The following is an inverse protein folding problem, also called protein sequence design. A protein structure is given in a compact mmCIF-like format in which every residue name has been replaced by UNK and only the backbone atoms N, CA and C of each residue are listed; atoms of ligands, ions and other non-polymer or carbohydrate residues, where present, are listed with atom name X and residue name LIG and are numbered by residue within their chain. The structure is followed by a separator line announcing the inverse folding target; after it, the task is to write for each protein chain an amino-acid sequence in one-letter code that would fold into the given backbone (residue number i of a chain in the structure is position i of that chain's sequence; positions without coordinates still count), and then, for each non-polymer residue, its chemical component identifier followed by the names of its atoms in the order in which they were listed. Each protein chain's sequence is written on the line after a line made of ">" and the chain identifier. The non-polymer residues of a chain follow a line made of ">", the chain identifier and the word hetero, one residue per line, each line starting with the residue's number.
data_IF_433915110867
#
_entry.id   IF_433915110867
#
_cell.length_a   1.000
_cell.length_b   1.000
_cell.length_c   1.000
_cell.angle_alpha   90.00
_cell.angle_beta   90.00
_cell.angle_gamma   90.00
#
_symmetry.space_group_name_H-M   'P 1'
#
loop_
_entity.id
_entity.type
_entity.pdbx_description
1 polymer ?
#
# COMPACT_ATOMS: atom_id res chain seq x y z
N UNK A 1 9.79 12.44 -48.22
CA UNK A 1 9.53 11.21 -47.12
C UNK A 1 11.27 10.51 -47.37
N UNK A 2 11.92 10.15 -46.41
CA UNK A 2 12.98 9.13 -46.60
C UNK A 2 12.88 8.71 -45.64
N UNK A 3 12.74 7.41 -45.76
CA UNK A 3 13.07 5.93 -44.91
C UNK A 3 14.63 6.72 -44.62
N UNK A 4 14.98 6.76 -42.83
CA UNK A 4 16.37 6.64 -42.45
C UNK A 4 16.59 4.90 -41.81
N UNK A 5 17.86 4.79 -42.21
CA UNK A 5 18.29 3.46 -41.93
C UNK A 5 18.72 2.98 -40.49
N UNK A 6 17.96 1.74 -39.99
CA UNK A 6 18.62 0.72 -38.99
C UNK A 6 19.61 0.38 -39.74
N UNK A 7 21.38 0.34 -38.72
CA UNK A 7 22.32 -0.55 -39.05
C UNK A 7 22.14 -1.17 -37.37
N UNK A 8 22.24 -2.51 -37.37
CA UNK A 8 22.12 -3.55 -36.45
C UNK A 8 23.49 -3.92 -35.79
N UNK A 9 22.97 -4.02 -34.33
CA UNK A 9 23.02 -4.78 -32.66
C UNK A 9 24.44 -5.41 -32.81
N UNK A 10 25.41 -4.98 -31.70
CA UNK A 10 26.41 -6.31 -31.06
C UNK A 10 26.35 -6.32 -29.70
N UNK A 11 25.27 -6.95 -29.78
CA UNK A 11 26.12 -8.31 -28.74
C UNK A 11 26.73 -8.11 -27.18
N UNK A 12 26.55 -8.14 -25.99
CA UNK A 12 25.90 -9.34 -25.67
C UNK A 12 24.86 -9.34 -24.47
N UNK A 13 23.95 -10.56 -24.70
CA UNK A 13 23.38 -10.86 -24.01
C UNK A 13 23.46 -10.58 -22.25
N UNK A 14 22.41 -10.49 -21.17
CA UNK A 14 21.64 -11.30 -20.43
C UNK A 14 22.49 -11.94 -19.10
N UNK A 15 22.33 -10.64 -18.17
CA UNK A 15 22.10 -11.29 -16.63
C UNK A 15 22.18 -10.15 -15.62
N UNK A 16 20.75 -9.64 -15.69
CA UNK A 16 20.68 -8.40 -14.39
C UNK A 16 19.12 -8.14 -13.94
N UNK A 17 18.39 -9.09 -14.12
CA UNK A 17 17.13 -9.87 -14.18
C UNK A 17 16.74 -9.60 -12.29
N UNK A 18 17.76 -10.16 -11.92
CA UNK A 18 17.79 -10.42 -10.55
C UNK A 18 18.56 -9.33 -9.21
N UNK A 19 19.52 -8.66 -9.86
CA UNK A 19 20.09 -7.61 -9.06
C UNK A 19 19.73 -6.12 -8.69
N UNK A 20 18.66 -5.61 -9.05
CA UNK A 20 18.20 -4.51 -8.99
C UNK A 20 17.00 -4.30 -7.96
N UNK A 21 15.90 -4.97 -7.56
CA UNK A 21 15.24 -5.29 -6.66
C UNK A 21 16.12 -4.97 -5.23
N UNK A 22 17.17 -5.41 -5.27
CA UNK A 22 18.06 -6.15 -4.11
C UNK A 22 19.24 -4.16 -4.28
N UNK A 23 19.26 -3.75 -4.77
CA UNK A 23 20.44 -2.91 -5.32
C UNK A 23 19.71 -1.18 -4.38
N UNK A 24 18.39 -0.94 -4.55
CA UNK A 24 17.79 0.03 -4.53
C UNK A 24 17.24 -0.17 -2.95
N UNK A 25 16.17 -0.78 -2.87
CA UNK A 25 15.97 -1.00 -1.43
C UNK A 25 17.04 -0.95 0.13
N UNK A 26 18.20 -1.35 -0.50
CA UNK A 26 19.46 -1.33 0.48
C UNK A 26 19.79 0.40 0.51
N UNK A 27 19.38 1.55 0.13
CA UNK A 27 20.13 2.95 -0.41
C UNK A 27 19.67 3.67 0.35
N UNK A 28 18.55 3.93 0.30
CA UNK A 28 17.22 5.15 0.56
C UNK A 28 16.77 4.55 2.16
N UNK A 29 16.55 2.81 2.78
CA UNK A 29 15.97 2.99 3.78
C UNK A 29 16.68 1.90 4.75
N UNK A 30 18.25 1.89 4.42
CA UNK A 30 19.06 0.71 5.59
C UNK A 30 18.66 -0.51 5.44
N UNK A 31 17.63 -0.94 4.99
CA UNK A 31 17.02 -2.04 5.61
C UNK A 31 17.47 -3.38 4.30
N UNK A 32 18.59 -3.98 4.41
CA UNK A 32 19.16 -4.40 3.54
C UNK A 32 19.14 -6.61 3.89
N UNK A 33 17.80 -6.46 5.20
CA UNK A 33 17.38 -7.52 5.32
C UNK A 33 16.28 -7.08 6.49
N UNK A 34 14.89 -7.11 5.90
CA UNK A 34 14.03 -7.14 6.68
C UNK A 34 14.15 -8.75 7.36
N UNK A 35 14.87 -8.87 8.77
CA UNK A 35 15.06 -10.20 9.30
C UNK A 35 13.29 -10.14 9.53
N UNK A 36 12.73 -11.51 9.80
CA UNK A 36 11.03 -11.90 10.41
C UNK A 36 11.17 -11.24 11.61
N UNK A 37 11.70 -10.87 12.87
CA UNK A 37 11.59 -9.66 13.79
C UNK A 37 11.42 -8.53 13.64
N UNK A 38 11.87 -7.91 12.58
CA UNK A 38 11.98 -6.44 11.88
C UNK A 38 10.38 -6.39 10.90
N UNK A 39 10.34 -7.47 10.50
CA UNK A 39 9.42 -7.49 9.25
C UNK A 39 8.06 -7.81 10.46
N UNK A 40 7.99 -8.58 11.23
CA UNK A 40 6.63 -8.98 12.56
C UNK A 40 6.66 -6.77 12.95
N UNK A 41 7.37 -6.76 13.85
CA UNK A 41 7.44 -5.32 14.44
C UNK A 41 6.64 -4.11 13.75
N UNK A 42 7.24 -4.54 12.20
CA UNK A 42 6.21 -3.48 11.35
C UNK A 42 4.96 -3.20 11.07
N UNK A 43 4.49 -4.43 11.34
CA UNK A 43 3.21 -4.93 10.79
C UNK A 43 2.14 -5.17 12.34
N UNK A 44 3.15 -5.10 13.63
CA UNK A 44 2.50 -5.19 14.72
C UNK A 44 1.42 -3.76 15.53
N UNK A 45 0.45 -3.34 14.45
CA UNK A 45 0.38 -1.52 14.60
C UNK A 45 -0.57 -1.40 15.81
N UNK A 46 -0.21 -2.74 16.41
CA UNK A 46 -0.94 -2.30 18.17
C UNK A 46 -0.07 -2.21 19.17
N UNK A 47 0.84 -2.84 19.23
CA UNK A 47 2.21 -3.40 19.67
C UNK A 47 1.93 -4.15 20.34
N UNK A 48 1.05 -4.97 20.26
CA UNK A 48 0.86 -6.61 21.24
C UNK A 48 1.79 -7.23 21.15
N UNK A 49 2.67 -7.34 20.32
CA UNK A 49 3.61 -8.08 20.34
C UNK A 49 3.47 -9.11 19.66
N UNK A 50 2.05 -9.49 19.17
CA UNK A 50 1.12 -10.81 18.33
C UNK A 50 0.70 -10.18 17.63
N UNK A 51 0.32 -10.61 16.22
CA UNK A 51 -0.71 -10.27 15.15
C UNK A 51 -2.02 -10.57 14.98
N UNK A 52 -3.10 -10.05 15.36
CA UNK A 52 -4.36 -10.07 15.56
C UNK A 52 -4.96 -10.52 14.04
N UNK A 53 -5.60 -10.92 13.91
CA UNK A 53 -7.11 -10.81 12.54
C UNK A 53 -6.73 -9.45 12.03
N UNK A 54 -6.90 -8.36 13.00
CA UNK A 54 -6.97 -6.95 12.75
C UNK A 54 -5.45 -6.92 11.86
N UNK A 55 -4.68 -7.24 12.41
CA UNK A 55 -3.24 -6.88 11.52
C UNK A 55 -2.80 -7.52 10.84
N UNK A 56 -3.10 -9.14 10.51
CA UNK A 56 -3.37 -9.71 8.89
C UNK A 56 -4.26 -9.03 8.37
N UNK A 57 -5.45 -8.62 8.58
CA UNK A 57 -6.02 -7.81 7.43
C UNK A 57 -5.29 -6.63 7.04
N UNK A 58 -4.54 -5.66 7.44
CA UNK A 58 -3.67 -4.72 7.18
C UNK A 58 -3.12 -5.04 6.60
N UNK A 59 -2.18 -5.87 6.93
CA UNK A 59 -0.63 -6.57 6.26
C UNK A 59 -1.29 -6.95 4.73
N UNK A 60 -2.47 -7.57 4.46
CA UNK A 60 -2.85 -8.16 3.71
C UNK A 60 -3.63 -6.76 2.38
N UNK A 61 -3.62 -5.45 3.02
CA UNK A 61 -4.55 -4.70 2.06
C UNK A 61 -5.74 -4.81 2.35
N UNK A 62 -5.75 -5.63 2.94
CA UNK A 62 -7.90 -6.10 2.91
C UNK A 62 -9.04 -5.42 3.71
N UNK A 63 -8.02 -4.33 3.96
CA UNK A 63 -9.31 -2.83 4.32
C UNK A 63 -9.05 -2.03 3.69
N UNK A 64 -8.00 -2.06 2.18
CA UNK A 64 -8.29 -0.69 1.55
C UNK A 64 -9.48 -0.89 0.47
N UNK A 65 -9.65 0.05 -0.20
CA UNK A 65 -10.71 0.25 -1.31
C UNK A 65 -10.62 -0.89 -2.20
N UNK A 66 -9.18 -0.97 -2.77
CA UNK A 66 -9.23 -1.67 -3.91
C UNK A 66 -9.61 -3.23 -3.88
N UNK A 67 -9.51 -3.65 -2.42
CA UNK A 67 -9.99 -4.96 -2.19
C UNK A 67 -11.45 -4.90 -1.55
N UNK A 68 -11.88 -3.86 -1.96
CA UNK A 68 -13.80 -4.02 -1.41
C UNK A 68 -14.52 -4.92 -2.65
N UNK A 69 -14.20 -5.48 -3.21
CA UNK A 69 -14.81 -6.07 -4.52
C UNK A 69 -14.35 -7.41 -3.72
N UNK A 70 -13.62 -7.98 -2.72
CA UNK A 70 -13.39 -9.23 -1.97
C UNK A 70 -14.65 -9.39 -0.73
N UNK A 71 -15.40 -10.49 -1.21
CA UNK A 71 -15.97 -10.66 0.30
C UNK A 71 -15.18 -11.07 1.35
N UNK A 72 -16.14 -10.54 2.13
CA UNK A 72 -15.85 -10.52 4.03
C UNK A 72 -15.53 -11.93 4.06
N UNK A 73 -16.07 -12.88 3.63
CA UNK A 73 -15.98 -14.58 4.50
C UNK A 73 -14.71 -14.79 3.50
N UNK A 74 -13.86 -14.56 2.29
CA UNK A 74 -13.07 -14.51 1.60
C UNK A 74 -11.56 -14.18 2.54
N UNK A 75 -12.30 -12.68 2.59
CA UNK A 75 -10.87 -11.94 3.82
C UNK A 75 -10.61 -12.98 5.07
N UNK A 76 -11.53 -13.02 5.71
CA UNK A 76 -11.39 -14.14 6.54
C UNK A 76 -10.99 -15.26 6.69
N UNK A 77 -11.22 -15.90 5.54
CA UNK A 77 -10.44 -17.09 5.01
C UNK A 77 -8.78 -17.03 4.88
N UNK A 78 -8.88 -16.03 4.59
CA UNK A 78 -7.09 -15.83 4.60
C UNK A 78 -6.18 -15.74 5.70
N UNK A 79 -7.29 -14.77 6.25
CA UNK A 79 -6.68 -14.57 7.51
C UNK A 79 -6.26 -15.58 8.61
N UNK A 80 -7.43 -16.22 8.48
CA UNK A 80 -7.64 -17.94 9.31
C UNK A 80 -6.15 -18.89 8.50
N UNK A 81 -6.31 -18.68 7.59
CA UNK A 81 -5.14 -19.67 7.13
C UNK A 81 -3.66 -19.19 7.04
N UNK A 82 -3.64 -17.69 7.15
CA UNK A 82 -2.39 -17.10 7.91
C UNK A 82 -2.03 -17.61 9.41
N UNK A 83 -3.03 -17.48 9.86
CA UNK A 83 -3.01 -17.92 11.39
C UNK A 83 -2.43 -19.19 11.74
N UNK A 84 -3.22 -20.07 10.82
CA UNK A 84 -2.98 -21.66 11.22
C UNK A 84 -1.89 -21.90 10.62
N UNK A 85 -0.96 -21.20 9.60
CA UNK A 85 0.49 -21.56 9.14
C UNK A 85 1.33 -21.39 10.35
N UNK A 86 1.05 -20.70 11.09
CA UNK A 86 2.01 -19.95 12.05
C UNK A 86 1.67 -20.50 13.78
N UNK A 87 0.56 -20.13 14.35
CA UNK A 87 0.06 -20.69 15.07
C UNK A 87 0.09 -22.10 16.01
N UNK A 88 0.87 -21.87 16.66
CA UNK A 88 1.22 -23.53 17.18
C UNK A 88 0.70 -23.71 18.64
N UNK A 89 0.23 -22.71 19.36
CA UNK A 89 0.00 -22.63 20.82
C UNK A 89 -1.91 -22.75 20.78
N UNK A 90 -2.31 -22.21 19.74
CA UNK A 90 -3.53 -22.36 19.32
C UNK A 90 -4.78 -21.17 19.86
N UNK A 91 -3.65 -20.07 20.15
CA UNK A 91 -4.14 -18.52 20.55
C UNK A 91 -4.80 -18.18 19.61
N UNK A 92 -4.98 -18.25 18.45
CA UNK A 92 -5.73 -17.77 17.74
C UNK A 92 -5.36 -16.37 17.05
N UNK A 93 -3.62 -15.99 17.61
CA UNK A 93 -2.83 -14.93 17.03
C UNK A 93 -1.78 -15.61 16.68
N UNK A 94 -0.48 -14.75 16.00
CA UNK A 94 0.34 -15.31 15.90
C UNK A 94 1.68 -14.36 16.36
N UNK A 95 2.36 -14.73 17.50
CA UNK A 95 3.21 -14.15 18.39
C UNK A 95 4.76 -14.00 17.31
N UNK A 96 5.18 -12.90 18.15
CA UNK A 96 7.02 -12.71 17.70
C UNK A 96 7.68 -14.24 17.36
N UNK A 97 7.13 -15.18 18.59
CA UNK A 97 8.21 -16.21 18.31
C UNK A 97 7.92 -17.42 17.25
N UNK A 98 6.76 -17.45 17.01
CA UNK A 98 5.89 -18.38 16.36
C UNK A 98 6.12 -18.15 14.29
N UNK A 99 6.42 -16.22 14.35
CA UNK A 99 6.35 -15.90 13.29
C UNK A 99 8.16 -16.31 13.18
N UNK A 100 8.94 -15.72 13.38
CA UNK A 100 10.29 -15.80 13.50
C UNK A 100 10.89 -16.95 13.50
N UNK A 101 10.40 -18.27 14.31
CA UNK A 101 10.66 -19.41 14.34
C UNK A 101 10.51 -19.86 13.05
N UNK A 102 9.03 -20.04 12.85
CA UNK A 102 7.96 -20.39 11.36
C UNK A 102 9.24 -19.81 10.30
N UNK A 103 9.31 -19.13 9.61
CA UNK A 103 10.35 -17.82 9.10
C UNK A 103 11.12 -18.71 9.16
N UNK A 104 12.23 -19.02 10.24
CA UNK A 104 13.43 -19.50 10.36
C UNK A 104 13.16 -21.01 9.54
N UNK A 105 12.54 -21.72 9.79
CA UNK A 105 11.80 -22.87 9.37
C UNK A 105 11.40 -22.89 7.84
N UNK A 106 11.28 -21.97 7.36
CA UNK A 106 10.82 -21.33 5.87
C UNK A 106 10.10 -21.55 5.44
N UNK A 107 8.56 -21.50 6.71
CA UNK A 107 7.52 -21.10 6.53
C UNK A 107 7.05 -19.84 5.82
N UNK A 108 5.88 -19.35 5.40
CA UNK A 108 5.70 -18.10 4.92
C UNK A 108 4.45 -17.54 4.72
N UNK A 109 4.54 -16.44 4.79
CA UNK A 109 2.59 -16.16 4.51
C UNK A 109 2.40 -16.57 3.32
N UNK A 110 0.87 -17.08 3.46
CA UNK A 110 0.46 -17.55 2.12
C UNK A 110 0.08 -15.87 1.18
N UNK A 111 0.13 -16.48 -0.26
CA UNK A 111 -0.13 -15.25 -1.10
C UNK A 111 -1.94 -15.95 -1.84
N UNK A 112 -2.55 -14.59 -1.35
CA UNK A 112 -3.79 -15.39 -1.55
C UNK A 112 -4.21 -14.80 -2.93
N UNK A 113 -3.47 -14.30 -3.67
CA UNK A 113 -4.13 -13.38 -5.28
C UNK A 113 -4.76 -12.36 -4.87
N UNK A 114 -4.74 -11.31 -4.07
CA UNK A 114 -5.63 -10.46 -3.74
C UNK A 114 -5.06 -9.22 -4.35
N UNK A 115 -3.94 -9.44 -4.81
CA UNK A 115 -2.84 -8.11 -5.22
C UNK A 115 -1.67 -7.88 -4.47
N UNK A 116 -1.31 -7.26 -4.35
CA UNK A 116 -0.19 -6.97 -4.09
C UNK A 116 0.10 -6.35 -2.45
N UNK A 117 -1.45 -6.11 -1.70
CA UNK A 117 -1.46 -5.71 -0.84
C UNK A 117 -1.27 -3.94 -0.72
N UNK A 118 -1.69 -3.30 0.36
CA UNK A 118 -1.34 -2.05 0.17
C UNK A 118 -0.87 -1.54 1.83
N UNK A 119 0.55 -1.27 1.58
CA UNK A 119 1.49 -1.08 2.64
C UNK A 119 1.44 0.05 3.08
N UNK A 120 1.15 1.28 2.02
CA UNK A 120 0.86 2.78 2.84
C UNK A 120 -0.24 3.31 2.12
N UNK A 121 -0.48 4.65 2.15
CA UNK A 121 -1.54 5.18 1.95
C UNK A 121 -1.34 5.71 0.19
N UNK A 122 -1.85 6.03 -0.86
CA UNK A 122 -2.45 6.01 -2.35
C UNK A 122 -1.19 6.35 -2.68
N UNK A 123 -0.57 7.40 -1.79
CA UNK A 123 0.15 8.26 -2.36
C UNK A 123 2.04 7.60 -2.52
N UNK A 124 2.08 6.67 -0.93
CA UNK A 124 3.42 5.91 -0.86
C UNK A 124 3.27 4.74 -1.81
N UNK A 125 2.00 4.05 -2.13
CA UNK A 125 1.92 2.59 -2.87
C UNK A 125 2.31 3.26 -4.22
N UNK A 126 1.84 4.04 -4.93
CA UNK A 126 1.76 4.90 -6.24
C UNK A 126 3.25 5.26 -6.55
N UNK A 127 4.12 5.72 -4.98
CA UNK A 127 5.89 5.86 -5.74
C UNK A 127 6.21 4.83 -5.72
N UNK A 128 6.40 3.64 -4.70
CA UNK A 128 7.07 2.65 -4.86
C UNK A 128 6.53 1.14 -5.84
N UNK A 129 5.45 1.05 -6.18
CA UNK A 129 5.37 0.45 -7.13
C UNK A 129 4.74 0.37 -8.26
N UNK A 130 4.86 2.00 -9.16
CA UNK A 130 4.15 2.55 -9.73
C UNK A 130 5.32 3.24 -10.67
N UNK A 131 5.51 4.44 -9.97
CA UNK A 131 6.13 5.50 -9.89
C UNK A 131 8.26 4.85 -10.65
N UNK A 132 8.51 4.10 -9.30
CA UNK A 132 9.77 3.40 -9.67
C UNK A 132 10.03 2.27 -10.83
N UNK A 133 8.57 1.95 -11.26
CA UNK A 133 8.58 0.60 -12.18
C UNK A 133 8.78 1.21 -13.29
N UNK A 134 8.16 2.29 -13.74
CA UNK A 134 8.06 3.22 -15.20
C UNK A 134 8.18 4.24 -15.26
N UNK A 135 9.17 5.16 -14.14
CA UNK A 135 9.30 6.49 -14.27
C UNK A 135 10.67 6.36 -13.62
N UNK A 136 11.39 7.55 -13.63
CA UNK A 136 12.71 7.76 -12.95
C UNK A 136 13.09 9.03 -12.70
N UNK A 137 14.17 9.63 -12.26
CA UNK A 137 14.57 11.22 -11.53
C UNK A 137 14.50 12.29 -12.80
N UNK A 138 14.36 11.42 -13.95
CA UNK A 138 14.24 12.27 -15.17
C UNK A 138 12.88 12.13 -15.76
N UNK A 139 12.25 11.53 -15.06
CA UNK A 139 10.63 11.36 -15.81
C UNK A 139 10.40 12.76 -15.97
N UNK A 140 9.25 13.31 -16.91
CA UNK A 140 8.75 14.90 -16.54
C UNK A 140 7.35 14.38 -16.67
N UNK A 141 6.62 15.59 -16.21
CA UNK A 141 5.16 15.57 -16.10
C UNK A 141 4.18 14.91 -17.24
N UNK A 142 4.92 15.49 -18.26
CA UNK A 142 4.15 14.82 -19.77
C UNK A 142 4.50 13.24 -20.07
N UNK A 143 5.24 12.88 -19.30
CA UNK A 143 5.25 11.04 -19.65
C UNK A 143 4.88 10.37 -18.61
N UNK A 144 3.73 10.56 -17.48
CA UNK A 144 3.34 10.26 -16.32
C UNK A 144 1.34 10.32 -17.03
N UNK A 145 1.78 9.33 -18.30
CA UNK A 145 0.49 8.88 -18.96
C UNK A 145 0.12 7.71 -18.69
N UNK A 146 0.59 6.46 -18.01
CA UNK A 146 -0.17 5.37 -17.40
C UNK A 146 -1.43 5.78 -16.76
N UNK A 147 -2.33 4.97 -17.65
CA UNK A 147 -3.59 4.33 -16.74
C UNK A 147 -4.01 5.00 -15.35
N UNK A 148 -2.79 4.18 -14.24
CA UNK A 148 -2.60 4.59 -13.73
C UNK A 148 -2.29 6.06 -12.95
N UNK A 149 -1.48 6.16 -13.58
CA UNK A 149 -0.69 7.97 -13.19
C UNK A 149 -1.93 8.75 -13.03
N UNK A 150 -3.27 8.53 -14.53
CA UNK A 150 -4.01 9.30 -14.33
C UNK A 150 -4.96 9.15 -13.40
N UNK A 151 -5.20 7.65 -13.32
CA UNK A 151 -6.17 7.24 -11.87
C UNK A 151 -5.90 7.96 -10.42
N UNK A 152 -4.42 8.00 -10.31
CA UNK A 152 -3.74 8.99 -8.74
C UNK A 152 -4.08 10.18 -9.28
N UNK A 153 -3.80 10.93 -10.14
CA UNK A 153 -3.69 11.99 -10.19
C UNK A 153 -5.03 13.13 -10.02
N UNK A 154 -5.78 12.38 -10.63
CA UNK A 154 -7.70 12.19 -10.48
C UNK A 154 -7.69 11.96 -9.47
N UNK A 155 -7.54 11.18 -8.34
CA UNK A 155 -7.97 10.91 -7.23
C UNK A 155 -7.87 12.03 -6.13
N UNK A 156 -6.42 12.29 -6.45
CA UNK A 156 -5.57 14.23 -5.54
C UNK A 156 -6.61 15.06 -5.78
N UNK A 157 -7.00 15.76 -7.59
CA UNK A 157 -7.22 16.74 -7.59
C UNK A 157 -8.75 16.27 -6.92
N UNK A 158 -9.66 15.41 -6.86
CA UNK A 158 -11.04 15.38 -5.95
C UNK A 158 -10.54 15.26 -4.68
N UNK A 159 -9.51 15.01 -3.91
CA UNK A 159 -9.68 15.14 -2.74
C UNK A 159 -9.42 16.81 -2.23
N UNK A 160 -8.04 17.21 -2.91
CA UNK A 160 -8.42 19.05 -3.09
C UNK A 160 -9.33 19.44 -3.41
N UNK A 161 -10.69 19.48 -3.94
CA UNK A 161 -11.51 19.94 -4.33
C UNK A 161 -12.56 19.81 -2.98
N UNK A 162 -12.48 18.47 -2.48
CA UNK A 162 -13.33 18.45 -1.51
C UNK A 162 -12.50 18.94 -0.21
N UNK A 163 -11.46 19.21 0.05
CA UNK A 163 -10.88 19.60 0.98
C UNK A 163 -11.11 21.23 0.60
N UNK A 164 -11.16 21.60 -0.50
CA UNK A 164 -11.46 23.15 -0.45
C UNK A 164 -12.82 23.54 -0.39
N UNK A 165 -13.68 22.90 -0.52
CA UNK A 165 -15.29 22.95 -0.35
C UNK A 165 -15.02 23.02 1.21
N UNK A 166 -14.62 22.20 2.07
CA UNK A 166 -14.69 21.95 3.59
C UNK A 166 -13.83 22.75 4.08
N UNK A 167 -13.01 23.49 3.35
CA UNK A 167 -12.44 24.63 4.35
C UNK A 167 -13.58 26.33 3.73
N UNK A 168 -13.85 26.14 2.66
CA UNK A 168 -15.06 27.19 2.13
C UNK A 168 -16.29 27.11 3.78
N UNK A 169 -16.48 26.19 3.84
CA UNK A 169 -17.57 25.86 4.38
C UNK A 169 -17.16 26.21 6.04
N UNK A 170 -16.03 25.78 6.43
CA UNK A 170 -15.51 25.62 7.70
C UNK A 170 -15.12 27.54 7.83
N UNK A 171 -14.59 28.19 7.10
CA UNK A 171 -14.72 30.05 7.04
C UNK A 171 -16.12 30.61 7.18
N UNK A 172 -16.96 29.68 7.37
CA UNK A 172 -18.38 30.35 7.42
C UNK A 172 -18.40 30.43 8.72
N UNK A 173 -18.55 31.60 9.36
CA UNK A 173 -18.46 31.48 10.97
C UNK A 173 -19.60 30.87 11.53
N UNK A 174 -20.49 30.89 10.68
CA UNK A 174 -22.34 31.09 11.56
C UNK A 174 -23.20 30.50 9.60
N UNK A 175 -23.53 29.12 9.72
CA UNK A 175 -24.48 28.73 9.10
C UNK A 175 -25.65 29.09 9.63
N UNK A 176 -26.58 30.16 8.87
CA UNK A 176 -27.77 30.61 9.20
C UNK A 176 -28.87 29.44 9.24
N UNK A 177 -28.66 28.39 8.22
CA UNK A 177 -29.94 28.03 8.53
C UNK A 177 -29.92 26.55 9.36
N UNK A 178 -28.31 26.43 10.47
CA UNK A 178 -28.66 25.37 11.41
C UNK A 178 -28.89 26.13 12.56
N UNK A 179 -28.69 27.58 12.82
CA UNK A 179 -29.77 28.00 14.06
C UNK A 179 -30.75 27.57 14.28
N UNK A 180 -30.47 27.14 15.29
CA UNK A 180 -31.56 26.52 16.82
C UNK A 180 -32.74 27.84 16.59
N UNK A 181 -34.47 27.46 16.26
CA UNK A 181 -35.32 28.64 16.22
C UNK A 181 -34.84 29.52 17.22
N UNK A 182 -34.84 28.99 18.91
CA UNK A 182 -34.62 29.42 20.12
C UNK A 182 -33.48 30.81 19.75
N UNK A 183 -32.83 30.77 18.62
CA UNK A 183 -31.42 31.75 19.21
C UNK A 183 -31.73 32.73 18.13
N UNK A 184 -32.91 32.79 16.82
CA UNK A 184 -32.94 33.19 16.46
C UNK A 184 -34.25 34.85 16.61
N UNK A 185 -33.24 36.02 16.44
CA UNK A 185 -34.40 37.11 17.30
C UNK A 185 -35.45 37.21 15.67
N UNK A 186 -36.87 37.48 16.16
CA UNK A 186 -37.55 37.81 14.95
C UNK A 186 -37.66 39.11 15.60
N UNK A 187 -37.53 39.93 14.08
CA UNK A 187 -37.19 41.35 13.79
C UNK A 187 -38.43 42.21 15.07
#
# INVERSE_FOLDING_TARGET
>A
MPLCPFPKVSRVSKAMAQLVARSYLNKEHHITSFDAGSFFNLHDYDSSNEWTAEDLLKTYGLKDESTKHISQADKDKAVQEAIKTFDRDGSGTISFAEYTIGSAQGLKLPDFGFGPGHHGDDEYEYEIHHFEKYHDENTKEEDLIHPEDIEHFKKHDMMDEQQERQERMDRTPIVEANIPAKFRRNG
#
